data_IF_200172701396
#
_entry.id   IF_200172701396
#
_cell.length_a   1.000
_cell.length_b   1.000
_cell.length_c   1.000
_cell.angle_alpha   90.00
_cell.angle_beta   90.00
_cell.angle_gamma   90.00
#
_symmetry.space_group_name_H-M   'P 1'
#
loop_
_entity.id
_entity.type
_entity.pdbx_description
1 polymer ?
#
# COMPACT_ATOMS: atom_id res chain seq x y z
N UNK A 1 -23.74 -20.07 2.39
CA UNK A 1 -22.76 -19.08 1.91
C UNK A 1 -22.17 -18.57 2.82
N UNK A 2 -21.56 -18.21 3.95
CA UNK A 2 -20.92 -17.04 4.64
C UNK A 2 -20.24 -16.54 3.50
N UNK A 3 -19.96 -15.71 3.23
CA UNK A 3 -19.23 -14.25 2.60
C UNK A 3 -18.51 -14.35 4.04
N UNK A 4 -17.42 -15.22 4.68
CA UNK A 4 -16.97 -14.16 5.72
C UNK A 4 -15.73 -12.97 4.74
N UNK A 5 -16.41 -12.28 5.14
CA UNK A 5 -15.51 -10.83 5.15
C UNK A 5 -14.47 -11.11 5.02
N UNK A 6 -13.24 -11.65 4.42
CA UNK A 6 -11.94 -12.09 4.37
C UNK A 6 -11.05 -10.33 4.67
N UNK A 7 -11.03 -9.92 5.66
CA UNK A 7 -10.38 -8.66 6.06
C UNK A 7 -9.12 -8.74 5.17
N UNK A 8 -8.39 -7.89 4.81
CA UNK A 8 -7.82 -7.66 3.77
C UNK A 8 -6.14 -8.02 5.00
N UNK A 9 -6.52 -7.08 5.71
CA UNK A 9 -5.91 -7.24 7.70
C UNK A 9 -5.44 -8.89 7.51
N UNK A 10 -6.43 -10.00 7.54
CA UNK A 10 -5.98 -10.92 8.28
C UNK A 10 -4.95 -11.81 7.12
N UNK A 11 -4.86 -11.54 5.40
CA UNK A 11 -4.38 -12.62 4.58
C UNK A 11 -2.59 -12.16 4.51
N UNK A 12 -2.42 -11.18 5.44
CA UNK A 12 -1.05 -10.94 5.30
C UNK A 12 0.01 -11.72 6.10
N UNK A 13 -0.83 -12.74 6.88
CA UNK A 13 -0.19 -13.39 8.46
C UNK A 13 -0.22 -12.47 9.47
N UNK A 14 0.49 -13.12 10.69
CA UNK A 14 0.68 -12.24 11.90
C UNK A 14 1.97 -11.65 12.44
N UNK A 15 2.98 -11.26 11.20
CA UNK A 15 3.89 -10.97 11.48
C UNK A 15 4.93 -12.20 12.24
N UNK A 16 6.15 -11.82 12.34
CA UNK A 16 6.74 -10.54 11.59
C UNK A 16 6.95 -10.75 10.52
N UNK A 17 7.29 -8.85 10.05
CA UNK A 17 7.77 -9.14 8.49
C UNK A 17 8.99 -8.56 8.51
N UNK A 18 9.79 -8.92 7.58
CA UNK A 18 11.07 -8.52 7.11
C UNK A 18 11.30 -7.88 5.84
N UNK A 19 11.99 -6.93 5.54
CA UNK A 19 12.43 -6.69 4.09
C UNK A 19 13.37 -7.84 3.13
N UNK A 20 13.53 -7.40 1.65
CA UNK A 20 14.23 -8.64 1.58
C UNK A 20 15.94 -8.22 1.76
N UNK A 21 16.33 -7.50 2.54
CA UNK A 21 17.61 -7.37 3.68
C UNK A 21 17.33 -7.53 5.23
N UNK A 22 16.35 -8.54 5.45
CA UNK A 22 16.69 -8.82 6.68
C UNK A 22 16.02 -7.68 7.66
N UNK A 23 15.60 -6.20 7.13
CA UNK A 23 15.30 -5.15 8.47
C UNK A 23 13.80 -5.16 8.72
N UNK A 24 13.70 -5.30 9.63
CA UNK A 24 12.06 -5.82 10.30
C UNK A 24 11.49 -4.20 10.15
N UNK A 25 10.36 -4.78 9.54
CA UNK A 25 9.55 -3.64 8.88
C UNK A 25 8.45 -3.59 9.90
N UNK A 26 7.57 -4.53 10.88
CA UNK A 26 6.78 -4.76 12.14
C UNK A 26 6.68 -6.08 12.50
N UNK A 27 6.39 -6.11 13.88
CA UNK A 27 6.40 -7.04 14.63
C UNK A 27 5.73 -7.95 14.37
N UNK A 28 4.33 -7.10 14.18
CA UNK A 28 2.78 -8.06 14.04
C UNK A 28 1.81 -6.96 13.47
N UNK A 29 0.54 -7.23 13.30
CA UNK A 29 -0.28 -5.98 13.12
C UNK A 29 -0.62 -5.02 13.34
N UNK A 30 -0.88 -5.24 14.75
CA UNK A 30 -1.23 -3.55 15.54
C UNK A 30 0.30 -2.99 15.44
N UNK A 31 1.51 -3.19 15.43
CA UNK A 31 2.48 -2.31 14.81
C UNK A 31 2.69 -2.04 13.62
N UNK A 32 2.35 -2.63 12.73
CA UNK A 32 2.03 -2.75 10.88
C UNK A 32 0.73 -1.55 10.70
N UNK A 33 -0.94 -1.67 11.87
CA UNK A 33 -1.46 -0.58 11.42
C UNK A 33 -1.29 0.56 12.52
N UNK A 34 -0.64 0.45 13.46
CA UNK A 34 -0.57 1.42 14.56
C UNK A 34 -2.06 1.68 15.14
N UNK A 35 -2.45 0.14 15.48
CA UNK A 35 -4.03 -0.04 15.77
C UNK A 35 -4.19 1.04 17.24
N UNK A 36 -3.32 1.30 18.30
CA UNK A 36 -2.83 2.28 19.45
C UNK A 36 -2.71 4.09 19.17
N UNK A 37 -2.66 4.49 19.39
CA UNK A 37 -2.08 6.15 19.56
C UNK A 37 -0.53 6.14 19.95
N UNK A 38 0.06 5.00 20.52
CA UNK A 38 1.43 4.66 20.95
C UNK A 38 2.30 4.27 19.55
N UNK A 39 1.40 3.05 19.50
CA UNK A 39 2.09 2.00 18.00
C UNK A 39 1.93 3.00 16.84
N UNK A 40 0.62 3.84 16.54
CA UNK A 40 0.95 4.96 15.56
C UNK A 40 1.85 6.00 15.73
N UNK A 41 2.42 6.66 16.49
CA UNK A 41 3.32 7.54 17.42
C UNK A 41 4.67 7.04 16.64
N UNK A 42 4.73 5.60 17.25
CA UNK A 42 6.09 4.65 16.95
C UNK A 42 6.15 4.45 15.75
N UNK A 43 4.88 4.31 15.03
CA UNK A 43 5.38 4.00 13.73
C UNK A 43 5.72 2.43 13.22
N UNK A 44 5.42 1.37 12.20
CA UNK A 44 6.25 0.88 11.75
C UNK A 44 7.47 1.29 10.86
N UNK A 45 8.09 0.27 10.49
CA UNK A 45 9.44 0.94 9.73
C UNK A 45 9.33 0.88 8.04
N UNK A 46 7.84 0.98 7.19
CA UNK A 46 7.60 1.10 5.79
C UNK A 46 8.09 2.78 5.53
N UNK A 47 9.15 3.11 5.05
CA UNK A 47 9.57 4.05 4.03
C UNK A 47 10.56 4.19 2.86
N UNK A 48 11.23 5.33 2.57
CA UNK A 48 11.80 5.32 0.77
C UNK A 48 13.07 3.87 0.81
N UNK A 49 13.83 4.10 2.11
CA UNK A 49 14.80 2.80 2.37
C UNK A 49 14.47 1.91 2.65
N UNK A 50 13.60 1.25 3.08
CA UNK A 50 13.12 -0.39 3.44
C UNK A 50 12.33 -0.87 3.43
N UNK A 51 11.22 -0.19 2.27
CA UNK A 51 10.31 -0.74 1.40
C UNK A 51 11.29 -1.58 0.07
N UNK A 52 11.44 -2.32 -0.02
CA UNK A 52 12.60 -2.64 -1.34
C UNK A 52 11.67 -3.76 -2.41
N UNK A 53 12.11 -4.07 -3.29
CA UNK A 53 11.49 -4.70 -4.61
C UNK A 53 11.75 -6.52 -4.01
N UNK A 54 11.53 -7.28 -4.68
CA UNK A 54 11.95 -8.60 -4.56
C UNK A 54 13.26 -8.77 -4.39
N UNK A 55 14.27 -7.65 -5.37
CA UNK A 55 15.51 -7.82 -5.96
C UNK A 55 16.06 -7.13 -4.56
N UNK A 56 16.17 -6.35 -3.61
CA UNK A 56 16.70 -5.62 -2.88
C UNK A 56 16.74 -4.45 -3.39
N UNK A 57 16.01 -3.67 -3.93
CA UNK A 57 16.65 -2.78 -4.74
C UNK A 57 15.31 -1.23 -4.38
N UNK A 58 16.02 -0.52 -4.17
CA UNK A 58 14.63 0.87 -3.85
C UNK A 58 13.90 1.17 -4.82
N UNK A 59 12.64 1.45 -4.61
CA UNK A 59 11.56 1.34 -5.62
C UNK A 59 11.50 2.73 -5.48
N UNK A 60 11.11 4.01 -6.91
CA UNK A 60 11.11 4.76 -7.08
C UNK A 60 9.81 5.66 -7.06
N UNK A 61 10.17 7.09 -5.88
CA UNK A 61 8.83 7.62 -5.24
C UNK A 61 9.26 9.27 -5.44
N UNK A 62 7.94 9.96 -4.51
CA UNK A 62 7.49 11.15 -4.94
C UNK A 62 8.64 12.34 -5.09
N UNK A 63 9.67 12.53 -4.42
CA UNK A 63 10.77 13.56 -4.20
C UNK A 63 12.16 12.86 -4.49
N UNK A 64 12.42 11.76 -4.56
CA UNK A 64 13.87 11.42 -4.03
C UNK A 64 14.51 10.45 -5.22
N UNK A 65 13.71 9.49 -5.16
CA UNK A 65 14.24 9.24 -6.57
C UNK A 65 13.26 8.19 -7.19
N UNK A 66 13.15 8.96 -8.74
CA UNK A 66 12.13 8.63 -9.86
C UNK A 66 12.78 7.72 -10.95
N UNK A 67 11.52 7.21 -11.71
CA UNK A 67 12.12 6.05 -12.90
C UNK A 67 13.03 6.52 -13.40
N UNK A 68 13.41 5.96 -14.69
CA UNK A 68 14.24 6.26 -15.68
C UNK A 68 13.58 7.23 -16.63
N UNK A 69 12.56 7.37 -16.45
CA UNK A 69 11.32 7.87 -17.31
C UNK A 69 11.23 9.31 -16.82
N UNK A 70 11.39 9.53 -15.56
CA UNK A 70 11.38 10.94 -14.37
C UNK A 70 10.28 10.69 -14.52
N UNK A 71 9.04 9.23 -14.10
CA UNK A 71 7.93 9.27 -13.30
C UNK A 71 8.39 8.76 -11.73
N UNK A 72 7.11 9.51 -10.92
CA UNK A 72 6.91 9.27 -9.93
C UNK A 72 5.84 7.78 -9.80
N UNK A 73 6.63 7.53 -8.60
CA UNK A 73 6.02 5.43 -8.57
C UNK A 73 5.78 5.47 -7.17
N UNK A 74 5.16 5.97 -6.36
CA UNK A 74 5.24 6.36 -4.67
C UNK A 74 4.22 5.55 -3.98
N UNK A 75 2.84 5.53 -5.09
CA UNK A 75 1.58 5.17 -4.98
C UNK A 75 1.35 3.31 -5.26
N UNK A 76 1.44 2.75 -4.06
CA UNK A 76 1.16 1.30 -3.77
C UNK A 76 -0.61 1.14 -3.81
N UNK A 77 -0.87 0.13 -4.67
CA UNK A 77 -2.57 -1.03 -4.48
C UNK A 77 -2.26 -1.16 -3.14
N UNK A 78 -3.65 -0.69 -2.06
CA UNK A 78 -4.02 -1.48 -1.16
C UNK A 78 -5.31 -1.69 -0.74
N UNK A 79 -6.24 -1.07 -1.14
CA UNK A 79 -7.63 -1.18 -1.40
C UNK A 79 -8.19 -1.32 -0.20
N UNK A 80 -7.42 -0.86 1.07
CA UNK A 80 -7.80 -0.74 2.43
C UNK A 80 -7.78 0.63 3.51
N UNK A 81 -8.54 0.39 4.48
CA UNK A 81 -8.74 1.89 5.35
C UNK A 81 -7.47 1.64 5.84
N UNK A 82 -7.20 2.57 6.63
CA UNK A 82 -5.43 2.77 7.41
C UNK A 82 -5.70 1.42 8.39
N UNK A 83 -6.64 0.87 9.22
CA UNK A 83 -6.38 -0.40 9.93
C UNK A 83 -5.90 -1.58 9.06
N UNK A 84 -6.04 -1.78 8.05
CA UNK A 84 -6.08 -2.84 7.34
C UNK A 84 -7.54 -3.65 6.97
N UNK A 85 -8.25 -2.73 7.49
CA UNK A 85 -9.61 -3.67 7.00
C UNK A 85 -10.12 -2.87 5.79
N UNK A 86 -11.21 -3.99 5.11
CA UNK A 86 -11.68 -3.27 3.85
C UNK A 86 -12.84 -2.72 3.99
N UNK A 87 -12.86 -1.58 2.72
CA UNK A 87 -13.91 -0.47 2.91
C UNK A 87 -15.40 -1.47 3.00
N UNK A 88 -16.45 -0.86 3.64
CA UNK A 88 -17.79 -1.41 3.73
C UNK A 88 -18.80 -0.41 2.74
N UNK A 89 -18.26 0.50 2.40
CA UNK A 89 -19.15 1.41 1.49
C UNK A 89 -19.78 0.70 0.13
N UNK A 90 -20.54 1.36 -0.86
CA UNK A 90 -20.81 0.81 -2.17
C UNK A 90 -19.67 1.13 -2.88
N UNK A 91 -18.78 2.27 -2.75
CA UNK A 91 -17.83 2.39 -3.52
C UNK A 91 -16.98 1.25 -4.07
N UNK A 92 -16.52 0.55 -4.98
CA UNK A 92 -15.47 -0.04 -5.59
C UNK A 92 -13.70 0.99 -5.03
N UNK A 93 -12.93 0.12 -4.39
CA UNK A 93 -11.54 0.55 -3.91
C UNK A 93 -11.03 -0.83 -4.20
N UNK A 94 -11.11 -1.56 -4.98
CA UNK A 94 -10.25 -2.85 -5.68
C UNK A 94 -10.21 -2.67 -6.72
N UNK A 95 -11.02 -2.25 -7.54
CA UNK A 95 -10.82 -2.16 -9.13
C UNK A 95 -11.95 -3.81 -9.28
N UNK A 96 -12.48 -4.31 -9.09
CA UNK A 96 -13.78 -4.93 -8.72
C UNK A 96 -12.46 -6.37 -8.16
N UNK A 97 -12.04 -6.23 -6.62
CA UNK A 97 -11.60 -7.42 -6.21
C UNK A 97 -10.56 -7.55 -7.34
N UNK A 98 -9.68 -6.86 -7.71
CA UNK A 98 -7.85 -6.98 -8.69
C UNK A 98 -8.41 -7.68 -9.92
N UNK A 99 -9.46 -7.67 -10.43
CA UNK A 99 -10.02 -8.18 -11.81
C UNK A 99 -10.43 -7.13 -13.19
N UNK A 100 -10.28 -6.21 -12.62
CA UNK A 100 -10.73 -4.88 -13.63
C UNK A 100 -9.78 -3.89 -14.09
N UNK A 101 -9.88 -3.61 -15.17
CA UNK A 101 -8.64 -2.07 -15.76
C UNK A 101 -9.55 -1.14 -16.17
N UNK A 102 -11.05 -1.44 -16.28
CA UNK A 102 -11.80 -0.56 -16.85
C UNK A 102 -11.45 0.78 -16.11
N UNK A 103 -12.23 1.75 -16.86
CA UNK A 103 -12.45 3.43 -16.37
C UNK A 103 -12.71 3.82 -15.50
N UNK A 104 -14.49 2.93 -15.40
CA UNK A 104 -15.04 2.86 -14.17
C UNK A 104 -14.65 1.97 -12.76
N UNK A 105 -14.21 3.02 -12.45
CA UNK A 105 -13.59 2.87 -10.96
C UNK A 105 -12.64 3.35 -9.70
N UNK A 106 -12.11 2.88 -9.33
CA UNK A 106 -11.20 3.04 -8.48
C UNK A 106 -10.13 2.11 -7.59
N UNK A 107 -8.68 2.25 -7.37
CA UNK A 107 -8.62 1.51 -6.11
C UNK A 107 -7.99 2.55 -4.93
N UNK A 108 -8.37 1.91 -3.85
CA UNK A 108 -7.36 2.94 -2.37
C UNK A 108 -6.48 2.49 -2.88
N UNK A 109 -5.49 3.80 -2.56
CA UNK A 109 -3.30 3.39 -2.27
C UNK A 109 -3.26 4.22 -1.10
N UNK A 110 -1.94 3.50 -0.97
CA UNK A 110 -1.02 3.85 -0.16
C UNK A 110 0.13 4.30 -0.29
N UNK A 111 0.99 5.54 0.39
CA UNK A 111 2.80 5.74 0.40
C UNK A 111 3.47 4.70 0.62
N UNK A 112 4.16 4.23 0.00
CA UNK A 112 5.68 3.19 0.42
C UNK A 112 6.75 4.13 0.97
N UNK A 113 7.18 5.39 0.48
CA UNK A 113 8.11 6.38 0.24
C UNK A 113 7.71 7.37 1.24
N UNK A 114 6.60 7.47 2.30
CA UNK A 114 6.05 8.03 3.49
C UNK A 114 6.97 9.30 2.73
N UNK A 115 6.69 9.92 1.75
CA UNK A 115 6.49 11.34 1.63
C UNK A 115 5.95 11.38 0.72
N UNK A 116 5.35 12.82 0.96
CA UNK A 116 3.75 13.78 0.44
C UNK A 116 4.25 15.10 0.80
N UNK A 117 3.85 15.96 0.02
CA UNK A 117 3.57 17.61 0.26
C UNK A 117 2.31 17.80 0.01
N UNK A 118 1.27 17.15 -0.33
CA UNK A 118 -0.07 17.32 -0.17
C UNK A 118 -1.33 16.40 0.06
N UNK A 119 -0.90 15.43 0.30
CA UNK A 119 -1.97 13.92 1.02
C UNK A 119 -1.17 13.49 2.02
N UNK A 120 -2.56 12.52 2.38
CA UNK A 120 -1.89 11.66 3.81
C UNK A 120 -0.48 10.79 3.45
N UNK A 121 0.08 10.71 4.72
CA UNK A 121 1.35 10.10 4.80
C UNK A 121 1.24 8.25 4.78
N UNK A 122 -0.50 7.90 4.75
CA UNK A 122 -0.17 6.73 5.58
C UNK A 122 0.04 5.36 3.89
N UNK A 123 0.52 4.97 4.79
CA UNK A 123 1.28 3.76 3.83
C UNK A 123 0.46 2.38 2.95
N UNK A 124 -0.69 2.80 3.26
CA UNK A 124 -2.37 1.98 2.81
C UNK A 124 -4.08 2.26 2.84
N UNK A 125 -4.17 3.90 2.93
CA UNK A 125 -4.81 4.49 2.85
C UNK A 125 -4.61 6.25 3.19
N UNK A 126 -4.53 6.52 1.79
CA UNK A 126 -3.53 7.75 1.41
C UNK A 126 -4.86 8.32 0.56
N UNK A 127 -5.08 7.79 -0.51
CA UNK A 127 -6.23 8.49 -1.26
C UNK A 127 -6.71 7.44 -2.16
N UNK A 128 -7.87 7.54 -3.54
CA UNK A 128 -8.17 6.92 -4.55
C UNK A 128 -7.18 7.20 -5.51
N UNK A 129 -7.15 6.25 -5.97
CA UNK A 129 -6.38 6.51 -7.77
C UNK A 129 -7.52 7.02 -8.77
N UNK A 130 -6.93 7.71 -9.76
CA UNK A 130 -7.81 8.49 -11.04
C UNK A 130 -8.83 6.98 -11.46
N UNK A 131 -8.46 5.87 -11.27
CA UNK A 131 -9.16 4.83 -12.52
C UNK A 131 -8.14 3.54 -12.27
N UNK A 132 -8.42 2.66 -12.79
CA UNK A 132 -7.90 1.16 -12.60
C UNK A 132 -7.34 1.02 -14.04
N UNK A 133 -6.70 1.30 -14.63
CA UNK A 133 -6.29 0.88 -16.12
C UNK A 133 -4.55 1.71 -16.08
N UNK A 134 -3.82 0.96 -16.22
CA UNK A 134 -2.35 1.47 -16.46
C UNK A 134 -2.10 2.66 -16.19
N UNK A 135 -2.55 3.42 -17.45
CA UNK A 135 -2.29 4.82 -17.62
C UNK A 135 -2.81 6.16 -16.65
N UNK A 136 -4.23 5.56 -16.30
CA UNK A 136 -4.58 6.00 -14.66
C UNK A 136 -3.89 6.07 -13.39
N UNK A 137 -2.87 4.42 -12.95
CA UNK A 137 -2.29 4.32 -12.38
C UNK A 137 -1.54 5.42 -12.20
N UNK A 138 -0.27 5.37 -13.40
CA UNK A 138 0.40 6.18 -13.72
C UNK A 138 0.34 7.95 -14.12
N UNK A 139 -0.81 8.10 -14.28
CA UNK A 139 -1.50 9.64 -14.34
C UNK A 139 -1.87 10.13 -12.53
N UNK A 140 -1.94 8.98 -11.76
CA UNK A 140 -2.08 8.99 -10.07
C UNK A 140 -0.70 9.71 -9.47
N UNK A 141 0.47 8.35 -9.70
CA UNK A 141 1.36 8.53 -8.92
C UNK A 141 2.63 7.40 -8.84
N UNK A 142 1.63 5.99 -9.64
CA UNK A 142 2.16 5.11 -9.34
C UNK A 142 1.85 4.34 -10.41
N UNK A 143 2.67 2.56 -10.01
CA UNK A 143 3.02 1.82 -11.03
C UNK A 143 2.15 0.70 -11.21
N UNK A 144 1.31 0.55 -10.40
CA UNK A 144 0.13 -0.94 -10.02
C UNK A 144 1.33 -1.81 -9.29
N UNK A 145 2.50 -1.02 -8.03
CA UNK A 145 2.73 -1.79 -7.34
C UNK A 145 1.82 -2.50 -6.12
N UNK A 146 1.96 -3.20 -5.49
CA UNK A 146 1.47 -3.56 -4.55
C UNK A 146 2.75 -4.66 -3.17
N UNK A 147 2.32 -4.57 -2.53
CA UNK A 147 3.51 -5.40 -0.77
C UNK A 147 2.82 -7.03 -1.46
N UNK A 148 4.06 -7.45 -1.73
CA UNK A 148 4.32 -8.74 -0.74
C UNK A 148 4.03 -9.33 0.42
N UNK A 149 3.33 -9.65 1.12
CA UNK A 149 3.60 -10.37 2.78
C UNK A 149 3.70 -11.94 2.62
N UNK A 150 5.11 -12.33 3.09
CA UNK A 150 4.93 -13.28 3.42
C UNK A 150 4.04 -13.93 4.29
N UNK A 151 3.20 -15.09 3.68
CA UNK A 151 2.37 -15.84 4.87
C UNK A 151 3.58 -16.35 5.38
N UNK A 152 3.27 -17.02 6.75
CA UNK A 152 3.73 -18.44 7.44
C UNK A 152 4.32 -19.57 6.44
#
# INVERSE_FOLDING_TARGET
FKKTTQVTRDRIGEGPWYNAKGVRIAANLAELHGDTVELARKGNFLNINTVLTEKGDRNPGEVKIVDLDGRNQHDVLTGTRADGTAFTDTFDRTCRNWTSDREDGSANLGHHDRVTSFTSMSWNDAHPSRGCSQDNLIATGGAGQFYCFAAD
#
